data_IF_860479681604
#
_entry.id   IF_860479681604
#
_cell.length_a   1.000
_cell.length_b   1.000
_cell.length_c   1.000
_cell.angle_alpha   90.00
_cell.angle_beta   90.00
_cell.angle_gamma   90.00
#
_symmetry.space_group_name_H-M   'P 1'
#
loop_
_entity.id
_entity.type
_entity.pdbx_description
1 polymer ?
#
# COMPACT_ATOMS: atom_id res chain seq x y z
N UNK A 1 -36.22 -15.09 49.46
CA UNK A 1 -35.63 -15.81 50.95
C UNK A 1 -34.97 -16.93 51.03
N UNK A 2 -33.14 -16.62 51.27
CA UNK A 2 -32.70 -16.01 52.80
C UNK A 2 -32.06 -17.11 53.69
N UNK A 3 -31.17 -17.46 53.67
CA UNK A 3 -30.52 -18.31 54.57
C UNK A 3 -29.09 -18.72 54.11
N UNK A 4 -27.99 -18.30 53.63
CA UNK A 4 -27.02 -17.65 55.06
C UNK A 4 -27.10 -18.65 56.57
N UNK A 5 -25.89 -19.76 55.82
CA UNK A 5 -24.67 -20.52 56.89
C UNK A 5 -23.75 -19.90 57.00
N UNK A 6 -23.36 -19.80 58.47
CA UNK A 6 -22.11 -19.34 59.06
C UNK A 6 -21.63 -20.37 59.88
N UNK A 7 -20.30 -20.75 59.55
CA UNK A 7 -19.41 -21.73 60.89
C UNK A 7 -18.66 -21.96 59.81
N UNK A 8 -17.18 -22.77 60.08
CA UNK A 8 -16.50 -21.83 62.10
C UNK A 8 -15.49 -21.83 61.73
N UNK A 9 -14.70 -20.97 62.83
CA UNK A 9 -13.11 -20.73 62.72
C UNK A 9 -12.08 -22.16 63.17
N UNK A 10 -11.23 -21.83 62.43
CA UNK A 10 -10.21 -22.75 62.73
C UNK A 10 -8.62 -22.02 62.56
N UNK A 11 -8.18 -21.24 63.78
CA UNK A 11 -6.74 -20.36 64.44
C UNK A 11 -5.95 -21.65 64.31
N UNK A 12 -4.68 -21.75 63.39
CA UNK A 12 -3.25 -22.86 63.64
C UNK A 12 -2.60 -21.55 63.68
N UNK A 13 -2.08 -21.23 64.83
CA UNK A 13 -0.79 -20.51 65.11
C UNK A 13 0.60 -21.61 65.23
N UNK A 14 1.35 -21.63 64.10
CA UNK A 14 2.39 -22.49 64.40
C UNK A 14 3.81 -21.49 63.28
N UNK A 15 4.31 -21.17 64.54
CA UNK A 15 5.60 -20.18 64.30
C UNK A 15 6.78 -21.17 64.37
N UNK A 16 8.26 -21.01 62.97
CA UNK A 16 9.19 -21.29 63.28
C UNK A 16 9.83 -20.60 62.68
N UNK A 17 10.94 -19.68 63.14
CA UNK A 17 11.94 -18.95 62.33
C UNK A 17 12.94 -19.28 61.87
N UNK A 18 13.40 -18.67 60.27
CA UNK A 18 14.77 -18.81 60.18
C UNK A 18 15.02 -17.90 58.77
N UNK A 19 16.17 -16.86 59.22
CA UNK A 19 17.33 -16.18 58.23
C UNK A 19 16.97 -17.15 56.93
N UNK A 20 17.25 -15.96 56.03
CA UNK A 20 17.71 -15.63 55.02
C UNK A 20 18.54 -17.06 53.86
N UNK A 21 18.44 -17.57 52.77
CA UNK A 21 18.98 -17.28 51.79
C UNK A 21 18.21 -17.28 50.48
N UNK A 22 18.85 -16.42 49.78
CA UNK A 22 18.67 -16.02 48.55
C UNK A 22 18.92 -17.01 47.55
N UNK A 23 18.30 -17.19 46.62
CA UNK A 23 18.49 -17.43 45.27
C UNK A 23 17.50 -17.86 44.70
N UNK A 24 17.12 -16.21 43.63
CA UNK A 24 16.08 -16.13 42.87
C UNK A 24 16.27 -16.33 41.87
N UNK A 25 15.14 -17.60 41.18
CA UNK A 25 15.28 -18.14 39.97
C UNK A 25 13.83 -17.88 39.24
N UNK A 26 13.94 -17.58 37.81
CA UNK A 26 13.23 -17.74 36.44
C UNK A 26 11.93 -16.76 36.90
N UNK A 27 11.94 -16.08 35.87
CA UNK A 27 10.96 -15.81 34.63
C UNK A 27 9.65 -14.91 35.30
N UNK A 28 9.65 -13.69 35.00
CA UNK A 28 8.51 -12.85 34.57
C UNK A 28 8.85 -11.44 33.44
N UNK A 29 9.64 -11.71 32.34
CA UNK A 29 9.77 -10.37 32.08
C UNK A 29 8.43 -9.92 31.63
N UNK A 30 7.89 -9.10 32.43
CA UNK A 30 6.68 -8.59 31.72
C UNK A 30 6.82 -7.46 31.39
N UNK A 31 7.58 -7.06 30.55
CA UNK A 31 7.39 -5.86 29.46
C UNK A 31 6.00 -5.52 29.52
N UNK A 32 5.21 -4.81 29.92
CA UNK A 32 4.20 -3.88 29.72
C UNK A 32 3.94 -2.71 28.96
N UNK A 33 3.58 -3.24 27.65
CA UNK A 33 3.54 -2.50 26.16
C UNK A 33 1.76 -2.59 26.65
N UNK A 34 1.58 -1.10 27.05
CA UNK A 34 0.62 -0.69 27.07
C UNK A 34 0.39 -0.54 25.35
N UNK A 35 -0.89 -0.75 24.63
CA UNK A 35 -1.44 -0.24 23.37
C UNK A 35 -1.37 1.78 23.39
N UNK A 36 -0.31 2.17 23.69
CA UNK A 36 -0.34 3.90 23.71
C UNK A 36 -0.19 4.14 21.93
N UNK A 37 -1.22 3.96 20.66
CA UNK A 37 -0.74 4.72 19.96
C UNK A 37 0.30 5.90 19.53
N UNK A 38 1.07 5.50 19.78
CA UNK A 38 2.06 6.70 19.66
C UNK A 38 2.07 7.79 17.70
N UNK A 39 0.91 8.16 18.12
CA UNK A 39 0.34 9.29 16.95
C UNK A 39 1.35 9.45 16.37
N UNK A 40 1.44 9.10 14.79
CA UNK A 40 2.62 9.84 13.72
C UNK A 40 2.14 11.15 13.32
N UNK A 41 3.10 11.87 14.55
CA UNK A 41 2.42 13.58 14.58
C UNK A 41 2.82 13.97 12.93
N UNK A 42 2.22 15.15 12.98
CA UNK A 42 1.83 15.71 11.40
C UNK A 42 3.16 16.71 11.42
N UNK A 43 4.32 15.98 10.36
CA UNK A 43 5.49 16.16 10.07
C UNK A 43 5.92 15.45 8.79
N UNK A 44 5.69 16.02 7.64
CA UNK A 44 5.47 15.60 6.19
C UNK A 44 6.98 14.59 6.21
N UNK A 45 7.14 13.57 6.56
CA UNK A 45 8.22 12.62 5.76
C UNK A 45 8.09 12.75 4.39
N UNK A 46 9.69 13.33 4.45
CA UNK A 46 9.83 13.37 2.74
C UNK A 46 10.08 11.90 2.08
N UNK A 47 8.89 11.62 1.77
CA UNK A 47 8.35 10.64 0.59
C UNK A 47 9.67 10.66 -0.18
N UNK A 48 10.56 9.55 0.11
CA UNK A 48 11.98 9.52 -0.74
C UNK A 48 11.48 8.54 -2.17
N UNK A 49 11.56 9.59 -3.55
CA UNK A 49 11.23 8.61 -5.11
C UNK A 49 11.11 7.54 -5.17
N UNK A 50 10.30 7.07 -5.06
CA UNK A 50 10.05 5.56 -5.42
C UNK A 50 10.96 5.39 -6.15
N UNK A 51 12.21 4.39 -6.33
CA UNK A 51 12.90 3.77 -6.98
C UNK A 51 11.68 3.00 -8.19
N UNK A 52 11.81 3.50 -9.64
CA UNK A 52 11.33 2.95 -10.80
C UNK A 52 11.75 1.88 -10.87
N UNK A 53 10.84 0.60 -10.91
CA UNK A 53 11.24 -0.45 -11.25
C UNK A 53 10.02 -1.09 -12.88
N UNK A 54 10.29 -2.02 -13.06
CA UNK A 54 9.96 -2.33 -14.09
C UNK A 54 8.05 -2.97 -13.60
N UNK A 55 7.42 -1.19 -14.05
CA UNK A 55 6.48 -1.50 -14.00
C UNK A 55 5.07 -1.59 -14.84
N UNK A 56 5.77 -1.79 -16.00
CA UNK A 56 5.14 -2.97 -16.85
C UNK A 56 4.07 -3.92 -16.52
N UNK A 57 4.78 -4.97 -15.52
CA UNK A 57 4.34 -5.80 -15.35
C UNK A 57 2.99 -5.80 -14.41
N UNK A 58 2.70 -4.45 -13.77
CA UNK A 58 1.60 -3.81 -13.24
C UNK A 58 0.38 -3.99 -13.74
N UNK A 59 0.39 -4.20 -15.11
CA UNK A 59 -0.83 -4.20 -15.79
C UNK A 59 -0.85 -5.67 -16.01
N UNK A 60 -1.86 -5.63 -15.00
CA UNK A 60 -2.43 -7.27 -14.89
C UNK A 60 -2.91 -8.18 -16.08
N UNK A 61 -2.52 -9.07 -15.64
CA UNK A 61 -4.01 -10.52 -16.47
C UNK A 61 -4.61 -10.09 -16.73
N UNK A 62 -5.78 -10.50 -15.55
CA UNK A 62 -7.06 -9.54 -15.61
C UNK A 62 -7.69 -8.07 -16.41
N UNK A 63 -6.89 -7.23 -16.12
CA UNK A 63 -6.79 -6.44 -16.47
C UNK A 63 -7.17 -5.74 -18.10
N UNK A 64 -5.53 -6.71 -18.59
CA UNK A 64 -5.42 -7.22 -20.10
C UNK A 64 -6.72 -7.88 -20.85
N UNK A 65 -7.05 -8.86 -19.92
CA UNK A 65 -8.83 -9.33 -20.14
C UNK A 65 -9.86 -8.70 -20.25
N UNK A 66 -10.31 -7.59 -19.10
CA UNK A 66 -11.55 -6.72 -19.23
C UNK A 66 -11.37 -6.35 -20.10
N UNK A 67 -9.89 -5.24 -20.69
CA UNK A 67 -9.70 -4.76 -21.99
C UNK A 67 -10.09 -5.54 -23.13
N UNK A 68 -9.90 -6.85 -23.79
CA UNK A 68 -10.05 -7.67 -24.83
C UNK A 68 -11.19 -8.25 -24.56
N UNK A 69 -11.91 -7.99 -23.75
CA UNK A 69 -13.37 -8.50 -23.49
C UNK A 69 -14.35 -7.21 -23.70
N UNK A 70 -13.93 -6.18 -23.39
CA UNK A 70 -14.47 -5.08 -23.89
C UNK A 70 -14.56 -4.79 -25.61
N UNK A 71 -13.36 -5.22 -26.00
CA UNK A 71 -13.22 -5.28 -27.52
C UNK A 71 -13.90 -6.81 -28.19
N UNK A 72 -14.76 -7.21 -26.96
CA UNK A 72 -15.61 -8.47 -28.47
C UNK A 72 -15.01 -9.91 -28.24
N UNK A 73 -13.57 -9.77 -27.66
CA UNK A 73 -12.97 -10.72 -27.76
C UNK A 73 -13.06 -12.03 -26.72
N UNK A 74 -13.38 -13.33 -27.69
CA UNK A 74 -14.39 -14.21 -26.85
C UNK A 74 -13.28 -15.30 -26.18
N UNK A 75 -12.11 -15.59 -27.25
CA UNK A 75 -10.21 -16.48 -26.39
C UNK A 75 -9.42 -15.75 -26.63
N UNK A 76 -8.61 -15.83 -25.72
CA UNK A 76 -7.33 -14.98 -25.48
C UNK A 76 -6.30 -16.02 -25.31
N UNK A 77 -5.43 -16.23 -26.27
CA UNK A 77 -4.05 -16.98 -26.39
C UNK A 77 -3.16 -16.24 -24.79
N UNK A 78 -2.47 -17.45 -24.11
CA UNK A 78 -1.50 -17.42 -23.17
C UNK A 78 0.02 -16.11 -23.79
N UNK A 79 0.16 -15.85 -24.65
CA UNK A 79 1.37 -15.14 -25.49
C UNK A 79 0.82 -13.78 -25.41
N UNK A 80 -0.56 -13.56 -25.77
CA UNK A 80 -0.82 -12.12 -25.72
C UNK A 80 -0.86 -11.18 -24.49
N UNK A 81 -0.24 -11.62 -23.26
CA UNK A 81 -0.46 -11.03 -22.28
C UNK A 81 0.92 -10.06 -22.01
N UNK A 82 1.66 -10.34 -22.40
CA UNK A 82 3.15 -10.28 -22.76
C UNK A 82 3.33 -8.93 -23.76
N UNK A 83 2.92 -9.40 -24.97
CA UNK A 83 2.67 -8.61 -26.41
C UNK A 83 1.52 -7.65 -25.99
N UNK A 84 0.87 -7.62 -25.72
CA UNK A 84 0.13 -6.38 -25.42
C UNK A 84 0.78 -5.42 -23.92
N UNK A 85 1.58 -5.95 -22.90
CA UNK A 85 2.60 -5.31 -22.49
C UNK A 85 3.56 -4.17 -23.25
N UNK A 86 4.07 -5.26 -24.06
CA UNK A 86 5.18 -4.56 -25.35
C UNK A 86 4.13 -3.25 -26.01
N UNK A 87 3.53 -3.48 -26.78
CA UNK A 87 2.58 -2.22 -27.45
C UNK A 87 2.40 -1.27 -26.29
N UNK A 88 1.57 -1.76 -25.85
CA UNK A 88 1.05 -0.72 -24.72
C UNK A 88 2.74 0.30 -24.53
N UNK A 89 3.31 -0.31 -23.91
CA UNK A 89 4.83 0.14 -23.66
C UNK A 89 5.33 1.01 -24.91
N UNK A 90 4.96 1.18 -25.84
CA UNK A 90 5.45 1.54 -27.19
C UNK A 90 4.56 2.95 -27.31
N UNK A 91 3.18 2.75 -26.78
CA UNK A 91 2.03 3.42 -27.30
C UNK A 91 2.76 4.76 -26.14
N UNK A 92 2.47 4.70 -25.00
CA UNK A 92 3.00 5.16 -23.99
C UNK A 92 4.42 6.04 -24.16
N UNK A 93 5.37 5.27 -24.88
CA UNK A 93 6.85 5.86 -24.78
C UNK A 93 6.27 7.09 -25.74
N UNK A 94 5.47 6.84 -26.86
CA UNK A 94 5.21 8.26 -27.98
C UNK A 94 4.57 9.11 -27.53
N UNK A 95 3.27 9.04 -27.00
CA UNK A 95 2.67 10.23 -26.44
C UNK A 95 3.15 10.92 -25.29
N UNK A 96 4.36 10.16 -24.40
CA UNK A 96 4.65 10.71 -23.02
C UNK A 96 5.70 11.77 -23.86
N UNK A 97 6.89 11.64 -25.05
CA UNK A 97 7.66 11.92 -25.14
C UNK A 97 6.94 12.76 -25.90
N UNK A 98 6.34 13.23 -26.57
CA UNK A 98 5.21 14.33 -27.59
C UNK A 98 4.70 14.92 -26.62
N UNK A 99 4.44 14.85 -24.89
CA UNK A 99 3.83 15.66 -23.74
C UNK A 99 5.04 16.40 -23.33
N UNK A 100 5.70 15.75 -22.73
CA UNK A 100 6.80 16.40 -22.07
C UNK A 100 8.04 17.36 -23.10
N UNK A 101 7.95 17.32 -24.24
CA UNK A 101 8.30 18.02 -25.45
C UNK A 101 7.60 19.59 -25.27
N UNK A 102 6.46 19.38 -25.40
CA UNK A 102 5.06 20.65 -24.97
C UNK A 102 5.33 21.29 -23.85
N UNK A 103 5.87 20.34 -22.57
CA UNK A 103 6.27 21.03 -21.36
C UNK A 103 6.90 21.54 -21.36
N UNK A 104 8.32 20.99 -21.80
CA UNK A 104 9.67 21.55 -21.53
C UNK A 104 9.65 22.96 -22.73
N UNK A 105 9.17 23.04 -23.95
CA UNK A 105 8.95 24.49 -24.69
C UNK A 105 8.23 25.25 -23.72
N UNK A 106 7.22 24.99 -23.05
CA UNK A 106 6.33 26.04 -22.51
C UNK A 106 7.41 26.34 -20.75
N UNK A 107 8.44 26.13 -20.56
CA UNK A 107 9.18 25.86 -19.55
C UNK A 107 8.98 25.59 -18.48
N UNK A 108 7.53 24.72 -18.90
CA UNK A 108 6.81 24.09 -16.85
C UNK A 108 8.04 22.85 -16.70
N UNK A 109 7.50 22.71 -15.46
CA UNK A 109 8.28 21.21 -14.58
C UNK A 109 6.82 20.25 -14.43
N UNK A 110 5.83 20.81 -14.55
CA UNK A 110 4.97 19.87 -14.67
C UNK A 110 4.50 19.61 -15.68
N UNK A 111 3.59 18.31 -16.22
CA UNK A 111 3.15 17.97 -17.10
C UNK A 111 1.89 17.82 -17.35
N UNK A 112 1.02 18.86 -17.89
CA UNK A 112 -0.60 19.23 -17.48
C UNK A 112 -1.23 18.22 -18.59
N UNK A 113 -2.72 18.54 -18.31
CA UNK A 113 -4.04 17.26 -19.25
C UNK A 113 -3.82 17.79 -20.66
N UNK A 114 -3.33 19.39 -20.81
CA UNK A 114 -3.46 19.50 -21.94
C UNK A 114 -2.13 19.30 -22.91
N UNK A 115 -1.19 19.30 -22.31
CA UNK A 115 0.43 18.80 -22.90
C UNK A 115 -0.10 17.63 -23.58
N UNK A 116 -0.70 16.43 -22.66
CA UNK A 116 -1.18 15.07 -23.42
C UNK A 116 -2.36 15.41 -24.73
N UNK A 117 -3.33 16.09 -24.20
CA UNK A 117 -4.60 16.31 -25.43
C UNK A 117 -3.78 16.93 -26.58
N UNK A 118 -2.66 17.66 -26.76
CA UNK A 118 -1.91 18.13 -27.87
C UNK A 118 -1.05 16.99 -28.28
N UNK A 119 -0.03 16.23 -27.51
CA UNK A 119 0.76 15.34 -28.06
C UNK A 119 -0.13 13.88 -29.10
N UNK A 120 -1.48 13.98 -27.84
CA UNK A 120 -2.46 12.89 -28.99
C UNK A 120 -3.10 13.14 -30.18
N UNK A 121 -3.55 14.48 -30.42
CA UNK A 121 -4.00 15.37 -31.64
C UNK A 121 -2.88 15.06 -32.81
N UNK A 122 -1.84 15.49 -32.22
CA UNK A 122 -1.01 15.22 -33.36
C UNK A 122 -0.04 13.86 -34.01
N UNK A 123 -0.59 13.09 -32.77
CA UNK A 123 -1.13 11.36 -33.11
C UNK A 123 -1.97 11.24 -33.91
N UNK A 124 -3.11 12.01 -34.32
CA UNK A 124 -4.18 11.64 -35.01
C UNK A 124 -5.35 10.95 -33.56
N UNK A 125 -5.13 11.27 -32.87
CA UNK A 125 -6.14 10.58 -31.53
C UNK A 125 -7.04 11.54 -30.77
N UNK A 126 -7.77 12.50 -31.33
CA UNK A 126 -8.34 13.39 -30.41
C UNK A 126 -8.78 12.63 -29.36
N UNK A 127 -8.84 13.15 -28.12
CA UNK A 127 -9.22 13.25 -26.87
C UNK A 127 -9.93 14.29 -26.05
N UNK A 128 -11.14 13.89 -25.70
CA UNK A 128 -12.56 14.54 -25.29
C UNK A 128 -12.62 14.93 -23.90
N UNK A 129 -12.97 15.66 -23.33
CA UNK A 129 -13.13 16.08 -21.67
C UNK A 129 -11.86 16.48 -21.00
N UNK A 130 -10.81 16.85 -21.59
CA UNK A 130 -10.06 17.38 -20.50
C UNK A 130 -9.13 18.51 -20.74
N UNK A 131 -10.07 19.70 -20.73
CA UNK A 131 -9.80 21.06 -21.41
C UNK A 131 -10.46 21.55 -20.15
N UNK A 132 -10.42 21.67 -18.72
CA UNK A 132 -10.62 22.10 -17.71
C UNK A 132 -9.56 22.89 -16.94
#
# INVERSE_FOLDING_TARGET
MSGRGKGGKGLGKGGAKRHRKVLREAIHKMSGRGKGGKGLGKGGAKRHRKVLRDNIQGITKPAIRRLARRGGVKRISGLIYEETRGVLKVFLENVIRDAVTYTEHAKRKTVTAMDVVYALKRQGRTLYGFGG
#
